data_IF_068116712944
#
_entry.id   IF_068116712944
#
_cell.length_a   1.000
_cell.length_b   1.000
_cell.length_c   1.000
_cell.angle_alpha   90.00
_cell.angle_beta   90.00
_cell.angle_gamma   90.00
#
_symmetry.space_group_name_H-M   'P 1'
#
loop_
_entity.id
_entity.type
_entity.pdbx_description
1 polymer ?
#
# COMPACT_ATOMS: atom_id res chain seq x y z
N UNK A 1 14.84 6.30 -29.72
CA UNK A 1 15.16 7.15 -29.06
C UNK A 1 14.85 7.35 -27.75
N UNK A 2 15.41 8.61 -26.84
CA UNK A 2 15.41 8.48 -25.08
C UNK A 2 15.35 9.69 -24.26
N UNK A 3 14.28 10.27 -23.74
CA UNK A 3 13.97 11.08 -23.20
C UNK A 3 13.34 10.90 -21.83
N UNK A 4 13.31 12.19 -20.91
CA UNK A 4 13.80 12.08 -19.85
C UNK A 4 12.22 12.84 -18.97
N UNK A 5 11.53 11.73 -18.23
CA UNK A 5 10.13 12.85 -17.66
C UNK A 5 10.50 13.12 -15.92
N UNK A 6 9.99 14.03 -15.38
CA UNK A 6 10.36 14.28 -14.19
C UNK A 6 8.81 14.24 -13.06
N UNK A 7 9.15 13.62 -11.71
CA UNK A 7 7.93 13.72 -11.20
C UNK A 7 8.23 14.23 -9.64
N UNK A 8 7.30 14.83 -9.14
CA UNK A 8 7.14 15.19 -7.49
C UNK A 8 6.43 14.16 -6.80
N UNK A 9 6.28 13.94 -5.56
CA UNK A 9 5.90 12.72 -4.76
C UNK A 9 4.53 12.20 -5.14
N UNK A 10 3.68 13.53 -5.23
CA UNK A 10 2.01 13.33 -5.67
C UNK A 10 2.05 12.31 -6.87
N UNK A 11 3.33 11.93 -7.53
CA UNK A 11 3.03 11.21 -9.41
C UNK A 11 3.72 10.19 -9.67
N UNK A 12 4.31 9.89 -8.03
CA UNK A 12 5.20 8.55 -8.39
C UNK A 12 4.17 7.35 -8.42
N UNK A 13 3.36 7.32 -7.28
CA UNK A 13 2.54 6.22 -7.27
C UNK A 13 1.80 5.95 -8.34
N UNK A 14 1.30 6.59 -9.32
CA UNK A 14 0.56 6.12 -10.57
C UNK A 14 1.39 5.67 -11.62
N UNK A 15 2.90 6.67 -11.76
CA UNK A 15 3.76 6.23 -12.62
C UNK A 15 4.54 4.56 -12.05
N UNK A 16 4.71 4.55 -10.70
CA UNK A 16 5.39 2.89 -10.58
C UNK A 16 4.28 1.86 -10.69
N UNK A 17 2.92 2.23 -10.67
CA UNK A 17 1.62 1.21 -11.22
C UNK A 17 2.01 0.95 -12.48
N UNK A 18 2.20 1.65 -13.77
CA UNK A 18 2.21 1.99 -14.25
C UNK A 18 3.47 0.91 -14.85
N UNK A 19 4.58 0.87 -14.38
CA UNK A 19 5.74 0.30 -14.99
C UNK A 19 5.71 -1.17 -13.91
N UNK A 20 5.22 -1.21 -13.21
CA UNK A 20 4.64 -2.90 -12.96
C UNK A 20 3.53 -3.48 -13.78
N UNK A 21 3.21 -2.93 -14.20
CA UNK A 21 1.43 -3.49 -14.78
C UNK A 21 0.61 -4.20 -13.59
N UNK A 22 0.25 -2.85 -12.46
CA UNK A 22 -0.41 -3.04 -11.55
C UNK A 22 -1.96 -3.24 -11.93
N UNK A 23 -2.79 -3.48 -11.30
CA UNK A 23 -4.39 -4.13 -11.66
C UNK A 23 -4.84 -2.47 -12.79
N UNK A 24 -4.77 -1.43 -11.57
CA UNK A 24 -5.18 -0.03 -11.73
C UNK A 24 -4.52 0.29 -13.52
N UNK A 25 -3.14 -0.04 -13.84
CA UNK A 25 -2.89 0.16 -15.35
C UNK A 25 -3.45 -0.57 -16.54
N UNK A 26 -4.10 -2.06 -15.91
CA UNK A 26 -3.93 -2.91 -16.85
C UNK A 26 -5.76 -3.03 -17.69
N UNK A 27 -6.31 -1.67 -16.85
CA UNK A 27 -8.01 -1.12 -17.58
C UNK A 27 -7.05 -0.30 -18.80
N UNK A 28 -6.67 0.19 -19.32
CA UNK A 28 -6.11 1.22 -19.87
C UNK A 28 -6.17 -0.14 -21.54
N UNK A 29 -7.10 1.00 -22.55
CA UNK A 29 -7.29 0.52 -23.71
C UNK A 29 -6.07 0.17 -24.78
N UNK A 30 -4.27 1.08 -24.02
CA UNK A 30 -3.10 0.67 -24.55
C UNK A 30 -2.56 -0.36 -24.20
N UNK A 31 -3.26 -1.57 -23.15
CA UNK A 31 -2.04 -2.31 -22.74
C UNK A 31 -2.95 -3.80 -23.64
N UNK A 32 -2.22 -4.46 -24.00
CA UNK A 32 -2.28 -5.98 -25.08
C UNK A 32 -2.14 -7.13 -23.84
N UNK A 33 -3.23 -7.49 -23.11
CA UNK A 33 -3.18 -8.14 -21.77
C UNK A 33 -2.32 -9.80 -22.14
N UNK A 34 -2.67 -10.07 -23.58
CA UNK A 34 -2.29 -11.43 -23.66
C UNK A 34 -0.11 -11.13 -24.02
N UNK A 35 0.41 -10.13 -24.23
CA UNK A 35 1.63 -9.66 -24.52
C UNK A 35 2.00 -9.25 -23.09
N UNK A 36 2.04 -8.88 -21.97
CA UNK A 36 2.00 -8.42 -20.73
C UNK A 36 3.09 -9.44 -20.02
N UNK A 37 2.83 -10.94 -20.50
CA UNK A 37 3.91 -12.10 -20.43
C UNK A 37 5.31 -11.81 -21.09
N UNK A 38 5.46 -10.84 -22.11
CA UNK A 38 6.62 -10.74 -22.24
C UNK A 38 7.54 -9.51 -22.07
N UNK A 39 7.07 -8.53 -20.79
CA UNK A 39 7.47 -7.89 -20.72
C UNK A 39 8.69 -8.56 -19.50
N UNK A 40 9.70 -7.50 -19.14
CA UNK A 40 10.33 -7.99 -17.99
C UNK A 40 11.10 -6.72 -17.28
N UNK A 41 11.99 -7.24 -16.36
CA UNK A 41 12.31 -6.06 -15.47
C UNK A 41 13.77 -6.42 -14.89
N UNK A 42 14.67 -5.34 -16.06
CA UNK A 42 15.75 -5.24 -15.25
C UNK A 42 16.50 -4.65 -14.21
N UNK A 43 17.85 -5.25 -13.40
CA UNK A 43 17.98 -4.69 -12.02
C UNK A 43 19.29 -5.36 -11.97
N UNK A 44 19.73 -4.51 -11.13
CA UNK A 44 20.89 -5.43 -10.06
C UNK A 44 20.69 -6.80 -9.41
N UNK A 45 21.43 -7.47 -8.89
CA UNK A 45 21.33 -8.30 -8.27
C UNK A 45 22.85 -9.27 -7.79
N UNK A 46 23.58 -9.49 -6.43
CA UNK A 46 24.69 -10.30 -6.36
C UNK A 46 24.42 -11.86 -7.44
N UNK A 47 25.01 -12.19 -8.20
CA UNK A 47 25.12 -13.83 -8.82
C UNK A 47 25.84 -14.31 -7.79
N UNK A 48 26.29 -15.80 -8.40
CA UNK A 48 26.61 -16.55 -7.81
C UNK A 48 27.75 -16.41 -6.53
N UNK A 49 28.44 -15.71 -7.39
CA UNK A 49 30.27 -15.66 -6.88
C UNK A 49 29.73 -14.18 -6.34
N UNK A 50 29.01 -13.85 -5.57
CA UNK A 50 29.35 -12.09 -4.87
C UNK A 50 29.46 -11.21 -5.95
N UNK A 51 29.40 -11.23 -7.08
CA UNK A 51 29.56 -10.10 -7.92
C UNK A 51 28.55 -9.54 -8.41
N UNK A 52 28.06 -8.12 -8.35
CA UNK A 52 27.00 -7.54 -8.82
C UNK A 52 26.98 -7.20 -10.37
N UNK A 53 26.24 -8.21 -10.51
CA UNK A 53 25.96 -8.00 -12.25
C UNK A 53 24.23 -7.52 -12.23
N UNK A 54 23.89 -6.85 -13.92
CA UNK A 54 22.53 -7.17 -14.52
C UNK A 54 21.98 -7.75 -15.29
N UNK A 55 20.83 -8.00 -15.09
CA UNK A 55 19.51 -9.26 -15.47
C UNK A 55 18.44 -9.10 -15.38
N UNK A 56 17.81 -9.81 -15.99
CA UNK A 56 16.78 -10.28 -15.58
C UNK A 56 16.25 -10.57 -14.53
N UNK A 57 15.23 -9.42 -13.54
CA UNK A 57 14.65 -10.01 -11.83
C UNK A 57 13.31 -10.35 -11.85
N UNK A 58 13.50 -11.18 -11.60
CA UNK A 58 11.50 -11.84 -11.67
C UNK A 58 10.88 -10.50 -10.53
N UNK A 59 9.48 -9.96 -10.99
CA UNK A 59 8.82 -9.21 -9.67
C UNK A 59 8.62 -10.18 -9.14
N UNK A 60 9.58 -10.52 -8.13
CA UNK A 60 9.10 -11.03 -6.33
C UNK A 60 7.41 -10.15 -5.76
N UNK A 61 6.65 -11.03 -5.56
CA UNK A 61 5.36 -10.08 -4.60
C UNK A 61 6.41 -9.82 -3.39
N UNK A 62 6.33 -8.30 -3.27
CA UNK A 62 6.55 -7.76 -2.43
C UNK A 62 7.72 -7.38 -2.38
N UNK A 63 7.82 -6.00 -2.48
CA UNK A 63 9.16 -4.62 -2.82
C UNK A 63 10.37 -5.20 -3.77
N UNK A 64 10.40 -4.80 -4.52
CA UNK A 64 11.95 -4.39 -4.69
C UNK A 64 12.91 -4.26 -4.33
N UNK A 65 14.45 -5.18 -3.65
CA UNK A 65 15.60 -4.92 -3.24
C UNK A 65 15.66 -3.47 -2.99
N UNK A 66 15.12 -2.46 -3.93
CA UNK A 66 15.54 -1.14 -4.16
C UNK A 66 14.78 0.03 -3.31
N UNK A 67 13.94 -0.46 -2.60
CA UNK A 67 12.83 0.36 -1.59
C UNK A 67 12.14 1.35 -2.36
N UNK A 68 11.09 1.62 -1.61
CA UNK A 68 10.04 2.47 -2.24
C UNK A 68 10.56 4.00 -2.11
N UNK A 69 10.51 4.66 -3.39
CA UNK A 69 10.35 6.21 -3.47
C UNK A 69 10.41 6.98 -2.23
N UNK A 70 9.18 6.67 -1.49
CA UNK A 70 8.61 6.76 -0.24
C UNK A 70 9.90 6.71 0.99
N UNK A 71 10.24 5.79 1.23
CA UNK A 71 11.53 5.36 2.15
C UNK A 71 12.83 5.89 1.68
N UNK A 72 13.06 6.02 0.49
CA UNK A 72 14.06 7.31 0.15
C UNK A 72 13.69 8.50 0.21
N UNK A 73 12.39 9.01 0.42
CA UNK A 73 12.00 10.55 0.53
C UNK A 73 12.64 10.48 2.45
N UNK A 74 11.72 9.54 3.36
CA UNK A 74 11.87 9.64 4.45
C UNK A 74 13.11 9.34 4.88
N UNK A 75 14.20 8.55 4.33
CA UNK A 75 15.76 8.46 4.56
C UNK A 75 16.09 10.02 5.02
N UNK A 76 16.48 10.51 3.12
CA UNK A 76 16.69 11.74 2.75
C UNK A 76 16.35 12.80 3.64
N UNK A 77 15.42 12.78 4.25
CA UNK A 77 14.54 13.67 4.94
C UNK A 77 15.31 13.27 7.09
N UNK A 78 15.06 12.32 7.29
CA UNK A 78 16.15 11.83 8.15
C UNK A 78 17.32 12.41 8.55
N UNK A 79 18.14 11.97 7.57
CA UNK A 79 19.63 12.75 7.05
C UNK A 79 20.00 14.15 7.33
N UNK A 80 18.75 15.00 6.48
CA UNK A 80 18.72 16.13 6.20
C UNK A 80 18.47 16.93 7.79
N UNK A 81 17.66 16.35 8.61
CA UNK A 81 17.56 16.43 10.28
C UNK A 81 18.43 16.43 10.87
N UNK A 82 18.84 15.06 10.57
CA UNK A 82 20.17 15.21 11.60
C UNK A 82 21.25 16.14 11.31
N UNK A 83 21.76 16.40 10.23
CA UNK A 83 22.86 18.01 9.92
C UNK A 83 21.88 18.82 9.43
N UNK A 84 21.06 19.52 10.79
CA UNK A 84 20.81 20.41 10.84
C UNK A 84 20.04 21.09 9.51
N UNK A 85 19.51 20.82 8.62
CA UNK A 85 18.92 21.28 7.32
C UNK A 85 17.78 21.01 7.46
N UNK A 86 17.20 21.72 6.56
CA UNK A 86 15.28 21.70 6.11
C UNK A 86 14.95 20.24 5.26
N UNK A 87 13.75 20.02 5.02
CA UNK A 87 13.17 18.41 4.87
C UNK A 87 13.28 18.95 3.21
N UNK A 88 13.03 17.54 1.99
CA UNK A 88 12.85 17.68 1.04
C UNK A 88 11.60 18.44 0.46
N UNK A 89 11.87 19.56 -0.29
CA UNK A 89 10.36 20.71 -0.96
C UNK A 89 9.65 20.08 -1.53
N UNK A 90 8.22 20.08 -0.93
CA UNK A 90 6.91 19.46 -1.39
C UNK A 90 6.96 19.42 -3.40
N UNK A 91 7.73 19.99 -4.22
CA UNK A 91 7.79 20.59 -5.30
C UNK A 91 9.37 19.89 -5.66
N UNK A 92 9.69 19.52 -4.77
CA UNK A 92 11.30 18.77 -5.83
C UNK A 92 10.79 17.60 -6.40
N UNK A 93 11.71 17.24 -7.54
CA UNK A 93 12.04 16.22 -8.26
C UNK A 93 12.55 15.26 -6.98
N UNK A 94 11.93 13.90 -7.04
CA UNK A 94 11.99 12.66 -6.14
C UNK A 94 12.19 11.39 -7.25
N UNK A 95 11.82 11.78 -8.39
CA UNK A 95 11.74 10.80 -8.76
C UNK A 95 12.11 11.43 -10.72
N UNK A 96 13.05 10.34 -11.47
CA UNK A 96 13.03 11.20 -12.92
C UNK A 96 13.11 9.62 -13.13
N UNK A 97 12.47 9.61 -14.69
CA UNK A 97 12.90 8.17 -15.63
C UNK A 97 13.06 8.44 -17.26
N UNK A 98 13.98 7.81 -17.42
CA UNK A 98 14.70 7.51 -18.92
C UNK A 98 13.89 6.53 -19.45
N UNK A 99 13.44 6.73 -20.54
CA UNK A 99 12.84 5.84 -21.52
C UNK A 99 13.10 6.06 -22.66
N UNK A 100 13.18 4.77 -22.92
CA UNK A 100 14.40 4.14 -24.14
C UNK A 100 13.78 3.48 -25.02
N UNK A 101 13.60 4.05 -26.16
CA UNK A 101 12.84 2.85 -27.37
C UNK A 101 13.60 1.63 -28.19
N UNK A 102 13.68 0.85 -28.19
CA UNK A 102 14.44 -0.22 -28.82
C UNK A 102 14.46 0.65 -30.27
N UNK A 103 15.37 0.83 -31.03
CA UNK A 103 15.91 1.20 -32.44
C UNK A 103 15.30 -0.22 -33.42
N UNK A 104 15.14 -0.09 -34.46
CA UNK A 104 15.17 -0.65 -35.79
C UNK A 104 15.93 -1.44 -36.07
N UNK A 105 16.94 -0.92 -35.73
CA UNK A 105 18.49 -1.96 -36.26
C UNK A 105 19.05 -2.14 -35.27
N UNK A 106 18.20 -2.56 -34.12
CA UNK A 106 18.97 -3.81 -33.25
C UNK A 106 18.23 -5.09 -33.91
N UNK A 107 19.47 -5.60 -33.44
CA UNK A 107 19.23 -7.17 -34.43
C UNK A 107 18.59 -8.01 -33.74
N UNK A 108 17.67 -8.65 -34.40
CA UNK A 108 16.89 -10.30 -33.58
C UNK A 108 17.19 -10.68 -32.67
N UNK A 109 16.92 -10.81 -31.42
CA UNK A 109 18.10 -11.44 -30.75
C UNK A 109 18.66 -10.57 -29.69
N UNK A 110 18.90 -9.99 -30.03
CA UNK A 110 19.90 -8.60 -29.25
C UNK A 110 18.67 -7.78 -28.12
N UNK A 111 17.26 -7.34 -28.23
CA UNK A 111 16.72 -6.78 -27.79
C UNK A 111 16.82 -6.85 -25.91
N UNK A 112 16.76 -7.97 -25.54
CA UNK A 112 17.19 -8.21 -24.14
C UNK A 112 18.65 -7.89 -24.17
N UNK A 113 19.59 -8.10 -24.79
CA UNK A 113 21.05 -7.39 -24.33
C UNK A 113 21.47 -5.91 -24.30
N UNK A 114 20.31 -5.32 -25.34
CA UNK A 114 20.32 -3.61 -25.61
C UNK A 114 19.60 -3.19 -24.62
N UNK A 115 18.82 -3.47 -24.07
CA UNK A 115 18.22 -3.00 -23.19
C UNK A 115 19.09 -3.35 -21.21
N UNK A 116 19.24 -4.77 -21.33
CA UNK A 116 20.23 -4.53 -19.97
C UNK A 116 21.48 -3.88 -20.16
N UNK A 117 22.26 -3.40 -21.21
CA UNK A 117 23.59 -2.79 -21.51
C UNK A 117 22.88 -1.03 -21.21
N UNK A 118 21.80 -0.74 -21.91
CA UNK A 118 21.56 0.78 -21.44
C UNK A 118 21.25 0.80 -20.05
N UNK A 119 20.33 0.35 -19.60
CA UNK A 119 20.11 -0.01 -17.69
C UNK A 119 21.47 0.06 -17.33
N UNK A 120 22.43 -0.76 -17.42
CA UNK A 120 23.69 -0.67 -17.21
C UNK A 120 24.15 0.72 -16.98
N UNK A 121 24.60 1.16 -18.25
CA UNK A 121 25.27 2.24 -18.87
C UNK A 121 24.27 3.57 -17.80
N UNK A 122 22.92 3.39 -17.85
CA UNK A 122 22.26 4.46 -17.02
C UNK A 122 22.47 4.56 -15.54
N UNK A 123 22.48 3.13 -14.81
CA UNK A 123 23.14 2.81 -13.25
C UNK A 123 24.17 3.56 -13.09
N UNK A 124 25.08 3.63 -13.84
CA UNK A 124 26.70 4.15 -13.72
C UNK A 124 26.51 5.50 -13.64
N UNK A 125 25.39 5.98 -14.99
CA UNK A 125 25.46 7.55 -14.68
C UNK A 125 25.35 8.05 -13.71
N UNK A 126 23.81 7.38 -12.75
CA UNK A 126 23.16 7.82 -11.61
C UNK A 126 23.20 7.33 -10.43
N UNK A 127 23.99 6.25 -10.60
CA UNK A 127 24.51 5.41 -9.33
C UNK A 127 23.82 4.53 -9.09
N UNK A 128 24.12 3.09 -8.62
CA UNK A 128 23.50 1.97 -8.75
C UNK A 128 22.40 2.09 -7.67
N UNK A 129 22.69 2.84 -6.39
CA UNK A 129 21.88 2.94 -5.25
C UNK A 129 20.63 4.27 -5.40
N UNK A 130 20.41 4.89 -6.79
CA UNK A 130 19.05 5.77 -7.09
C UNK A 130 18.53 4.91 -7.70
N UNK A 131 19.21 3.91 -8.56
CA UNK A 131 18.43 2.86 -9.70
C UNK A 131 16.70 2.23 -9.10
N UNK A 132 15.67 2.22 -9.64
CA UNK A 132 14.81 1.73 -9.21
C UNK A 132 14.41 0.73 -10.11
N UNK A 133 15.20 0.07 -11.13
CA UNK A 133 14.93 -0.47 -11.83
C UNK A 133 14.45 -0.45 -13.40
N UNK A 134 14.93 -1.31 -14.25
CA UNK A 134 14.33 -1.03 -15.90
C UNK A 134 13.31 -1.67 -15.90
N UNK A 135 12.08 -1.66 -16.48
CA UNK A 135 10.45 -1.90 -16.82
C UNK A 135 10.50 -2.15 -18.37
N UNK A 136 10.89 -3.29 -19.18
CA UNK A 136 11.05 -3.46 -20.00
C UNK A 136 9.26 -3.56 -20.74
N UNK A 137 8.79 -2.58 -21.44
CA UNK A 137 7.15 -2.97 -22.21
C UNK A 137 7.31 -3.21 -23.54
N UNK A 138 6.55 -4.29 -23.63
CA UNK A 138 6.40 -5.18 -24.62
C UNK A 138 4.73 -5.05 -25.13
N UNK A 139 4.02 -4.86 -24.42
CA UNK A 139 2.64 -4.95 -24.56
C UNK A 139 1.86 -4.04 -24.97
N UNK A 140 2.35 -3.04 -24.96
CA UNK A 140 1.21 -2.00 -25.61
C UNK A 140 1.14 -1.52 -26.99
N UNK A 141 0.14 -1.09 -27.29
CA UNK A 141 -0.68 -0.89 -28.78
C UNK A 141 -0.47 0.49 -28.64
N UNK A 142 -0.91 0.68 -30.26
CA UNK A 142 -1.22 2.29 -30.98
C UNK A 142 -2.83 2.11 -30.83
N UNK A 143 -3.16 3.36 -31.02
CA UNK A 143 -4.61 3.66 -31.33
C UNK A 143 -5.62 3.12 -32.11
N UNK A 144 -4.48 2.57 -32.94
CA UNK A 144 -5.41 1.26 -33.98
C UNK A 144 -5.29 0.11 -34.06
N UNK A 145 -4.64 -0.60 -32.72
CA UNK A 145 -4.36 -1.64 -32.51
C UNK A 145 -3.06 -2.38 -32.89
N UNK A 146 -2.42 -1.53 -33.55
CA UNK A 146 -0.53 -2.15 -33.52
C UNK A 146 0.01 -2.26 -32.55
N UNK A 147 0.70 -2.99 -32.49
CA UNK A 147 1.93 -2.80 -31.73
C UNK A 147 2.76 -1.62 -31.40
N UNK A 148 2.67 -1.01 -30.48
CA UNK A 148 3.66 0.01 -29.86
C UNK A 148 5.31 -1.08 -29.71
N UNK A 149 6.17 0.22 -30.08
CA UNK A 149 7.64 0.01 -30.35
C UNK A 149 7.91 -0.27 -28.61
N UNK A 150 8.72 -1.28 -28.51
CA UNK A 150 8.96 -2.12 -27.45
C UNK A 150 10.15 -0.74 -26.64
N UNK A 151 9.99 -0.66 -25.34
CA UNK A 151 10.50 0.39 -25.06
C UNK A 151 10.69 0.00 -23.69
N UNK A 152 11.98 0.96 -22.74
CA UNK A 152 12.47 0.53 -21.48
C UNK A 152 12.11 1.60 -20.26
N UNK A 153 11.38 1.76 -19.73
CA UNK A 153 11.13 3.22 -18.40
C UNK A 153 12.66 2.92 -17.03
N UNK A 154 13.33 3.33 -17.17
CA UNK A 154 14.38 3.23 -16.34
C UNK A 154 13.77 4.59 -15.27
N UNK A 155 13.60 4.21 -14.58
CA UNK A 155 13.16 5.52 -13.15
C UNK A 155 14.39 5.12 -12.26
N UNK A 156 14.74 6.66 -11.63
CA UNK A 156 15.77 6.32 -10.47
C UNK A 156 15.66 7.83 -9.83
N UNK A 157 15.90 7.64 -8.19
CA UNK A 157 15.55 8.76 -7.57
C UNK A 157 16.85 9.62 -7.50
N UNK A 158 16.75 11.16 -8.01
CA UNK A 158 18.28 11.77 -8.22
C UNK A 158 17.96 12.36 -6.80
N UNK A 159 19.04 11.43 -6.39
CA UNK A 159 19.95 11.61 -4.86
C UNK A 159 21.48 11.62 -4.92
N UNK A 160 22.27 13.07 -4.29
CA UNK A 160 23.19 13.41 -4.60
C UNK A 160 23.69 13.95 -3.13
N UNK A 161 24.50 13.38 -2.34
CA UNK A 161 25.11 14.18 -1.40
C UNK A 161 24.00 14.41 -0.29
N UNK A 162 23.33 13.18 -0.36
CA UNK A 162 22.20 13.47 0.88
C UNK A 162 21.14 13.86 0.54
N UNK A 163 20.56 14.64 -0.70
CA UNK A 163 19.29 14.99 -0.89
C UNK A 163 19.05 15.08 -2.60
N UNK A 164 17.54 15.56 -2.54
CA UNK A 164 17.27 15.34 -4.30
C UNK A 164 17.94 16.65 -4.67
N UNK A 165 18.63 16.39 -6.13
CA UNK A 165 19.11 16.83 -6.90
C UNK A 165 19.05 16.89 -8.05
N UNK A 166 18.07 17.27 -8.91
CA UNK A 166 17.67 16.99 -10.14
C UNK A 166 18.58 17.48 -11.43
N UNK A 167 18.67 18.89 -10.59
CA UNK A 167 18.93 19.74 -12.03
C UNK A 167 21.06 19.63 -12.08
N UNK A 168 21.63 18.77 -11.00
CA UNK A 168 22.88 18.77 -10.60
C UNK A 168 23.00 17.30 -11.17
N UNK A 169 22.31 16.22 -11.17
CA UNK A 169 22.71 15.08 -11.82
C UNK A 169 22.51 14.80 -13.15
N UNK A 170 20.91 15.95 -13.74
CA UNK A 170 20.84 15.82 -15.05
C UNK A 170 20.87 17.12 -15.29
N UNK A 171 21.96 17.55 -15.92
CA UNK A 171 22.44 19.50 -16.33
C UNK A 171 22.29 19.60 -17.54
N UNK A 172 21.90 20.52 -18.32
CA UNK A 172 21.70 20.68 -20.17
C UNK A 172 23.06 19.81 -20.66
N UNK A 173 24.07 19.85 -20.51
CA UNK A 173 25.23 19.24 -20.94
C UNK A 173 24.49 17.53 -20.51
N UNK A 174 24.16 17.02 -20.22
CA UNK A 174 23.71 15.46 -19.77
C UNK A 174 22.93 15.23 -21.35
N UNK A 175 21.64 16.57 -21.54
CA UNK A 175 20.84 16.09 -22.58
C UNK A 175 20.96 16.39 -23.77
N UNK A 176 22.31 16.88 -24.06
CA UNK A 176 23.20 17.43 -25.05
C UNK A 176 23.83 15.94 -25.37
N UNK A 177 24.46 15.16 -24.45
CA UNK A 177 25.44 14.28 -24.79
C UNK A 177 24.83 12.90 -25.07
N UNK A 178 23.48 13.02 -24.20
CA UNK A 178 22.99 11.40 -23.51
C UNK A 178 23.08 10.35 -24.51
N UNK A 179 22.57 10.68 -25.66
CA UNK A 179 22.35 9.76 -27.10
C UNK A 179 23.11 9.24 -27.44
N UNK A 180 24.37 10.29 -27.49
CA UNK A 180 25.68 10.06 -28.47
C UNK A 180 26.32 9.28 -27.24
N UNK A 181 26.69 9.73 -26.28
CA UNK A 181 27.28 8.52 -25.53
C UNK A 181 26.72 7.20 -24.95
N UNK A 182 25.44 7.32 -24.96
CA UNK A 182 24.91 5.77 -24.95
C UNK A 182 25.07 4.74 -26.57
N UNK A 183 25.12 5.49 -26.79
CA UNK A 183 25.26 5.11 -28.82
C UNK A 183 26.77 4.65 -28.62
N UNK A 184 27.88 5.15 -27.99
CA UNK A 184 28.68 5.00 -28.06
C UNK A 184 29.17 4.14 -27.28
N UNK A 185 28.79 4.06 -26.12
CA UNK A 185 28.98 2.76 -24.99
C UNK A 185 28.09 1.42 -25.87
N UNK A 186 26.77 1.61 -25.93
CA UNK A 186 26.24 0.11 -26.73
C UNK A 186 27.17 -0.38 -27.93
N UNK A 187 27.58 0.84 -29.41
CA UNK A 187 28.35 0.27 -29.86
C UNK A 187 29.73 -0.81 -29.39
N UNK A 188 30.50 -0.14 -28.66
CA UNK A 188 31.21 -0.82 -27.96
C UNK A 188 31.15 -2.40 -27.65
N UNK A 189 30.25 -2.60 -26.65
CA UNK A 189 29.01 -3.72 -26.29
C UNK A 189 28.76 -4.38 -27.36
N UNK A 190 27.96 -3.72 -28.31
CA UNK A 190 27.03 -4.59 -29.42
C UNK A 190 28.09 -5.26 -30.56
N UNK A 191 28.97 -4.40 -30.78
CA UNK A 191 30.05 -4.76 -31.72
C UNK A 191 28.80 -4.06 -32.88
N UNK A 192 27.82 -3.34 -32.96
CA UNK A 192 27.38 -2.51 -33.88
C UNK A 192 26.54 -1.41 -33.53
N UNK A 193 26.22 -0.19 -33.93
CA UNK A 193 25.59 1.18 -33.32
C UNK A 193 24.39 1.09 -33.16
N UNK A 194 23.48 0.95 -32.52
CA UNK A 194 22.04 0.93 -32.68
C UNK A 194 21.41 2.69 -33.01
N UNK A 195 20.68 2.59 -33.53
CA UNK A 195 19.77 3.88 -33.83
C UNK A 195 19.10 4.68 -32.78
N UNK A 196 19.82 5.15 -31.87
CA UNK A 196 19.59 6.07 -30.73
C UNK A 196 19.02 7.57 -30.98
N UNK A 197 19.92 7.99 -32.03
CA UNK A 197 20.25 9.49 -32.33
C UNK A 197 19.26 9.55 -33.12
N UNK A 198 18.47 10.87 -33.34
CA UNK A 198 17.73 11.40 -34.76
C UNK A 198 18.68 11.11 -36.21
N UNK A 199 18.31 10.94 -36.67
CA UNK A 199 19.16 10.76 -37.97
C UNK A 199 19.86 12.27 -38.63
N UNK A 200 20.28 12.85 -39.52
CA UNK A 200 20.25 14.01 -39.91
C UNK A 200 19.00 14.70 -40.94
N UNK A 201 18.79 13.91 -41.09
CA UNK A 201 17.55 13.94 -42.01
C UNK A 201 16.34 14.48 -41.22
N UNK A 202 15.89 13.91 -40.08
CA UNK A 202 14.67 13.96 -39.51
C UNK A 202 15.02 14.74 -38.66
N UNK A 203 16.50 15.57 -38.03
CA UNK A 203 16.88 16.44 -37.57
C UNK A 203 16.98 17.93 -38.17
N UNK A 204 17.31 18.34 -39.96
CA UNK A 204 17.04 18.87 -40.94
C UNK A 204 15.73 19.44 -41.12
N UNK A 205 14.45 18.20 -41.17
CA UNK A 205 12.72 18.45 -41.67
C UNK A 205 12.64 19.33 -40.06
N UNK A 206 13.11 19.30 -38.82
CA UNK A 206 12.82 19.97 -37.68
C UNK A 206 13.30 21.48 -37.73
N UNK A 207 13.89 22.23 -38.92
CA UNK A 207 15.33 23.45 -38.67
C UNK A 207 14.70 24.15 -39.51
N UNK A 208 13.93 23.77 -40.93
CA UNK A 208 14.46 24.73 -42.08
C UNK A 208 12.70 24.87 -42.67
N UNK A 209 12.58 26.47 -42.15
CA UNK A 209 11.94 27.31 -43.19
C UNK A 209 13.26 27.91 -43.97
N UNK A 210 13.03 27.65 -45.52
CA UNK A 210 13.99 28.18 -46.69
C UNK A 210 14.09 29.81 -46.47
N UNK A 211 15.66 29.97 -46.40
CA UNK A 211 15.22 31.83 -45.66
C UNK A 211 15.59 32.32 -47.15
N UNK A 212 15.17 32.05 -48.15
CA UNK A 212 14.95 32.67 -49.45
C UNK A 212 13.24 33.23 -49.60
N UNK A 213 12.77 33.27 -48.82
CA UNK A 213 11.48 33.44 -48.53
C UNK A 213 11.27 34.86 -47.33
N UNK A 214 10.59 35.87 -48.16
CA UNK A 214 10.46 36.66 -46.95
C UNK A 214 10.26 36.59 -45.41
N UNK A 215 10.50 35.71 -44.58
CA UNK A 215 9.93 35.05 -43.72
C UNK A 215 8.85 35.85 -42.66
N UNK A 216 9.29 37.31 -42.79
CA UNK A 216 8.27 38.73 -41.54
C UNK A 216 6.97 38.39 -42.68
N UNK A 217 6.80 38.53 -43.94
CA UNK A 217 5.62 38.75 -45.03
C UNK A 217 5.07 36.92 -44.66
N UNK A 218 5.59 36.21 -44.29
CA UNK A 218 4.76 34.61 -44.33
C UNK A 218 4.56 34.37 -42.60
N UNK A 219 5.38 35.12 -42.28
CA UNK A 219 4.95 34.66 -40.70
C UNK A 219 3.74 35.62 -40.20
N UNK A 220 3.32 37.16 -40.98
CA UNK A 220 2.44 37.51 -40.90
C UNK A 220 1.04 37.13 -41.31
N UNK A 221 1.48 36.60 -42.37
CA UNK A 221 0.55 36.05 -42.90
C UNK A 221 -0.10 34.28 -42.51
N UNK A 222 0.74 33.92 -41.68
CA UNK A 222 0.62 32.72 -41.04
C UNK A 222 0.17 33.13 -39.66
N UNK A 223 0.59 34.20 -38.88
CA UNK A 223 -0.24 34.70 -37.71
C UNK A 223 -1.57 34.82 -37.71
N UNK A 224 -1.93 35.95 -38.67
CA UNK A 224 -3.05 36.47 -39.46
C UNK A 224 -4.38 35.25 -39.59
N UNK A 225 -3.46 33.61 -40.72
CA UNK A 225 -4.54 33.22 -40.96
C UNK A 225 -4.56 31.69 -40.34
N UNK A 226 -3.43 31.69 -39.38
CA UNK A 226 -3.95 30.13 -38.75
C UNK A 226 -3.26 30.38 -36.83
N UNK A 227 -2.67 31.41 -36.95
CA UNK A 227 -2.34 31.69 -35.41
C UNK A 227 -3.41 32.59 -34.69
N UNK A 228 -3.53 33.26 -34.95
CA UNK A 228 -4.87 34.43 -34.45
C UNK A 228 -6.28 33.44 -34.43
N UNK A 229 -6.80 32.29 -35.47
CA UNK A 229 -7.94 31.99 -35.10
C UNK A 229 -7.45 30.94 -34.10
N UNK A 230 -6.86 30.04 -34.13
CA UNK A 230 -6.30 29.06 -33.66
C UNK A 230 -5.74 29.32 -32.07
N UNK A 231 -5.74 30.38 -31.27
CA UNK A 231 -5.31 31.02 -30.29
C UNK A 231 -6.73 31.05 -29.66
N UNK A 232 -7.41 32.11 -30.67
CA UNK A 232 -9.05 32.21 -30.02
C UNK A 232 -9.79 30.61 -29.86
N UNK A 233 -9.56 29.90 -30.64
CA UNK A 233 -10.10 28.61 -30.11
C UNK A 233 -9.30 27.92 -29.58
N UNK A 234 -8.07 27.92 -29.17
CA UNK A 234 -7.62 27.57 -27.68
C UNK A 234 -8.15 28.27 -26.73
N UNK A 235 -8.38 29.44 -26.72
CA UNK A 235 -8.98 30.46 -25.29
C UNK A 235 -10.25 29.97 -24.87
N UNK A 236 -11.13 29.33 -26.46
CA UNK A 236 -12.70 28.83 -26.41
C UNK A 236 -12.01 27.77 -25.31
N UNK A 237 -11.34 26.75 -26.03
CA UNK A 237 -11.65 25.30 -25.27
C UNK A 237 -11.26 25.73 -23.72
N UNK A 238 -10.17 26.37 -23.50
CA UNK A 238 -9.53 26.72 -22.10
C UNK A 238 -10.50 27.19 -21.08
N UNK A 239 -11.31 28.10 -21.84
CA UNK A 239 -12.64 29.10 -20.85
C UNK A 239 -13.55 27.74 -21.11
N UNK A 240 -13.80 26.90 -21.49
CA UNK A 240 -14.93 26.28 -21.35
C UNK A 240 -14.40 25.05 -20.18
N UNK A 241 -13.46 24.20 -20.73
CA UNK A 241 -12.53 23.16 -19.84
C UNK A 241 -12.64 23.74 -18.55
N UNK A 242 -12.35 24.96 -18.42
CA UNK A 242 -12.29 26.18 -16.95
C UNK A 242 -13.78 26.37 -16.42
N UNK A 243 -14.73 26.51 -16.82
CA UNK A 243 -16.27 26.27 -16.38
C UNK A 243 -16.77 25.20 -16.25
N UNK A 244 -16.33 24.29 -17.05
CA UNK A 244 -16.14 22.52 -16.64
C UNK A 244 -15.86 22.19 -15.21
N UNK A 245 -14.70 22.20 -15.23
CA UNK A 245 -13.50 22.15 -13.99
C UNK A 245 -14.26 22.64 -12.59
N UNK A 246 -14.80 24.02 -13.19
CA UNK A 246 -15.54 24.57 -11.78
C UNK A 246 -17.12 24.23 -11.49
N UNK A 247 -17.70 23.56 -12.37
CA UNK A 247 -18.92 22.72 -11.91
C UNK A 247 -18.12 21.70 -11.24
N UNK A 248 -17.64 21.21 -11.83
CA UNK A 248 -16.99 19.59 -10.96
C UNK A 248 -16.95 19.65 -10.01
N UNK A 249 -16.05 20.61 -10.07
CA UNK A 249 -15.51 21.71 -8.30
C UNK A 249 -16.99 21.61 -7.42
N UNK A 250 -17.30 22.53 -7.69
CA UNK A 250 -18.98 22.80 -7.62
C UNK A 250 -19.31 21.61 -6.45
N UNK A 251 -19.64 20.70 -7.52
CA UNK A 251 -20.31 19.40 -7.09
C UNK A 251 -19.55 18.62 -6.59
N UNK A 252 -17.99 18.49 -6.46
CA UNK A 252 -17.54 17.54 -5.64
C UNK A 252 -17.64 18.23 -4.21
N UNK A 253 -17.32 19.28 -4.02
CA UNK A 253 -17.71 20.33 -2.61
C UNK A 253 -19.51 19.94 -2.29
N UNK A 254 -20.11 19.74 -2.69
CA UNK A 254 -21.53 19.31 -2.48
C UNK A 254 -21.64 18.04 -1.89
N UNK A 255 -21.13 17.26 -2.65
CA UNK A 255 -21.37 15.77 -1.89
C UNK A 255 -19.96 15.88 -0.88
N UNK A 256 -18.69 16.61 -1.28
CA UNK A 256 -17.84 16.15 0.11
C UNK A 256 -18.69 16.70 1.48
N UNK A 257 -19.37 17.49 1.23
CA UNK A 257 -20.32 18.59 2.36
C UNK A 257 -21.68 17.35 2.72
N UNK A 258 -22.04 16.77 1.95
CA UNK A 258 -23.37 15.55 2.07
C UNK A 258 -22.64 14.70 3.23
N UNK A 259 -21.31 13.99 2.24
CA UNK A 259 -20.57 12.51 3.18
C UNK A 259 -19.84 13.06 5.06
N UNK A 260 -19.82 14.05 4.68
CA UNK A 260 -19.41 14.96 5.69
C UNK A 260 -20.08 14.97 7.12
N UNK A 261 -21.58 15.03 6.61
CA UNK A 261 -22.76 14.83 7.64
C UNK A 261 -23.56 13.54 7.62
N UNK A 262 -23.25 12.66 6.54
CA UNK A 262 -22.96 11.29 6.78
C UNK A 262 -22.71 10.64 7.81
N UNK A 263 -21.21 10.91 7.76
CA UNK A 263 -19.82 10.77 8.51
C UNK A 263 -20.88 11.00 10.23
N UNK A 264 -20.67 12.52 10.44
CA UNK A 264 -21.51 13.23 11.42
C UNK A 264 -22.88 11.50 12.28
N UNK A 265 -23.37 11.79 11.34
CA UNK A 265 -24.61 10.78 11.59
C UNK A 265 -24.10 9.35 12.49
N UNK A 266 -23.26 8.83 11.49
CA UNK A 266 -23.09 7.50 11.76
C UNK A 266 -21.75 7.57 13.13
N UNK A 267 -21.03 8.74 13.34
CA UNK A 267 -20.64 8.59 15.05
C UNK A 267 -21.10 9.01 15.59
N UNK A 268 -22.39 9.75 15.15
CA UNK A 268 -23.04 9.53 16.86
C UNK A 268 -23.90 8.34 16.77
N UNK A 269 -24.35 7.31 15.86
CA UNK A 269 -24.88 6.39 15.71
C UNK A 269 -23.71 5.15 16.41
N UNK A 270 -22.41 5.30 16.39
CA UNK A 270 -21.50 4.31 16.93
C UNK A 270 -21.21 4.89 17.95
N UNK A 271 -21.63 6.11 18.93
CA UNK A 271 -21.46 6.51 20.18
C UNK A 271 -22.55 6.13 20.70
N UNK A 272 -24.02 6.02 20.66
CA UNK A 272 -25.17 5.34 20.90
C UNK A 272 -24.75 3.36 21.07
N UNK A 273 -24.18 2.89 19.96
CA UNK A 273 -24.13 1.55 20.15
C UNK A 273 -22.73 1.28 21.52
N UNK A 274 -21.86 2.21 21.36
CA UNK A 274 -20.81 2.21 22.27
C UNK A 274 -21.16 2.29 23.69
N UNK A 275 -22.63 2.97 24.05
CA UNK A 275 -22.97 2.98 25.33
C UNK A 275 -24.04 1.55 25.38
N UNK A 276 -24.58 1.10 24.29
CA UNK A 276 -25.64 -0.05 24.77
C UNK A 276 -24.72 -1.03 25.03
N UNK A 277 -23.22 -0.89 24.30
CA UNK A 277 -22.29 -2.17 24.66
C UNK A 277 -22.01 -2.05 25.82
N UNK A 278 -21.74 -1.09 26.72
CA UNK A 278 -21.25 -1.18 28.11
C UNK A 278 -22.36 -1.27 28.94
N UNK A 279 -23.53 -0.61 28.95
CA UNK A 279 -24.90 -1.32 29.54
C UNK A 279 -24.62 -2.90 29.33
N UNK A 280 -24.56 -3.54 28.11
CA UNK A 280 -24.90 -4.89 28.27
C UNK A 280 -23.16 -5.34 28.48
N UNK A 281 -22.26 -5.00 29.05
CA UNK A 281 -21.30 -5.63 29.51
C UNK A 281 -21.24 -5.73 31.05
N UNK A 282 -22.03 -4.51 31.23
CA UNK A 282 -22.71 -4.60 32.95
C UNK A 282 -23.35 -5.76 33.40
N UNK A 283 -24.74 -5.72 32.08
CA UNK A 283 -25.64 -6.81 32.49
C UNK A 283 -25.01 -8.40 32.86
N UNK A 284 -23.98 -8.55 31.75
CA UNK A 284 -23.05 -9.78 32.13
C UNK A 284 -22.73 -10.29 33.00
N UNK A 285 -21.75 -9.20 33.48
CA UNK A 285 -21.11 -8.99 34.55
C UNK A 285 -21.90 -9.33 35.77
N UNK A 286 -23.14 -8.41 36.04
CA UNK A 286 -24.36 -9.00 37.14
C UNK A 286 -25.03 -10.75 36.97
N UNK A 287 -24.97 -10.91 35.91
CA UNK A 287 -25.58 -12.28 35.70
C UNK A 287 -24.30 -13.50 35.83
N UNK A 288 -23.12 -13.17 35.48
CA UNK A 288 -21.61 -13.72 35.70
C UNK A 288 -21.22 -13.70 37.73
N UNK A 289 -21.89 -13.28 38.07
CA UNK A 289 -21.91 -13.15 39.51
C UNK A 289 -23.01 -13.64 40.45
N UNK A 290 -24.32 -13.76 39.45
CA UNK A 290 -25.53 -14.66 39.90
C UNK A 290 -25.11 -16.37 39.40
N UNK A 291 -24.72 -16.23 38.21
CA UNK A 291 -24.00 -17.57 38.29
C UNK A 291 -23.12 -18.39 39.27
N UNK A 292 -22.30 -17.68 39.45
CA UNK A 292 -21.25 -17.91 40.68
C UNK A 292 -21.83 -17.93 42.32
N UNK A 293 -22.63 -17.25 42.40
CA UNK A 293 -23.36 -17.21 43.57
C UNK A 293 -24.31 -18.62 43.67
N UNK A 294 -24.75 -19.18 42.52
CA UNK A 294 -25.70 -20.19 42.54
C UNK A 294 -24.60 -21.57 41.89
N UNK A 295 -23.46 -21.99 41.43
CA UNK A 295 -22.79 -22.27 41.50
C UNK A 295 -22.25 -22.63 43.00
N UNK A 296 -22.06 -22.00 43.58
CA UNK A 296 -21.46 -22.15 45.16
C UNK A 296 -22.74 -22.96 46.10
N UNK A 297 -23.83 -21.93 45.38
CA UNK A 297 -24.94 -22.92 46.57
C UNK A 297 -25.53 -24.02 45.92
N UNK A 298 -25.44 -24.36 44.43
CA UNK A 298 -25.10 -25.56 44.25
C UNK A 298 -24.33 -26.92 44.76
N UNK A 299 -22.93 -26.42 44.90
CA UNK A 299 -21.70 -27.53 45.57
C UNK A 299 -21.97 -27.12 46.73
N UNK A 300 -22.66 -26.11 47.80
CA UNK A 300 -23.25 -26.20 49.29
C UNK A 300 -24.78 -27.68 48.86
N UNK A 301 -25.18 -27.58 48.24
CA UNK A 301 -26.17 -28.67 48.36
C UNK A 301 -25.58 -30.09 48.09
N UNK A 302 -24.48 -30.19 47.20
CA UNK A 302 -23.91 -31.10 46.58
C UNK A 302 -23.13 -32.08 48.27
N UNK A 303 -22.65 -31.00 48.68
CA UNK A 303 -21.85 -31.51 49.81
C UNK A 303 -22.85 -31.93 51.22
N UNK A 304 -23.74 -31.35 50.83
CA UNK A 304 -24.93 -31.50 52.22
C UNK A 304 -26.04 -32.95 51.90
N UNK A 305 -25.68 -33.28 50.65
CA UNK A 305 -26.64 -34.48 49.91
C UNK A 305 -25.06 -35.21 50.21
N UNK A 306 -24.19 -35.38 50.00
CA UNK A 306 -22.95 -36.04 50.84
C UNK A 306 -23.23 -36.48 51.64
N UNK A 307 -23.32 -35.42 52.74
CA UNK A 307 -22.90 -35.90 54.24
C UNK A 307 -24.22 -36.65 54.55
N UNK A 308 -25.66 -36.61 53.54
CA UNK A 308 -26.63 -37.97 54.32
C UNK A 308 -26.73 -39.18 53.29
N UNK A 309 -25.66 -39.35 52.94
CA UNK A 309 -25.60 -41.17 52.51
C UNK A 309 -24.91 -41.31 53.31
N UNK A 310 -23.61 -41.09 54.03
CA UNK A 310 -23.57 -42.00 55.00
C UNK A 310 -24.61 -42.44 56.16
N UNK A 311 -25.69 -41.09 56.57
CA UNK A 311 -26.97 -41.31 57.80
C UNK A 311 -27.77 -42.30 56.92
N UNK A 312 -28.14 -42.51 56.04
CA UNK A 312 -29.00 -42.81 54.99
C UNK A 312 -28.50 -44.59 55.28
N UNK A 313 -26.99 -44.39 54.68
CA UNK A 313 -26.36 -45.99 54.95
C UNK A 313 -26.93 -46.72 56.35
N UNK A 314 -26.52 -45.80 57.81
CA UNK A 314 -26.43 -46.43 59.29
C UNK A 314 -27.88 -46.55 59.11
N UNK A 315 -29.08 -45.87 58.96
CA UNK A 315 -30.18 -45.75 58.56
C UNK A 315 -30.68 -47.47 58.18
N UNK A 316 -29.93 -47.73 56.89
CA UNK A 316 -30.27 -49.17 56.63
C UNK A 316 -29.66 -50.10 57.27
N UNK A 317 -28.71 -50.03 58.16
CA UNK A 317 -27.90 -50.41 58.78
C UNK A 317 -28.54 -50.74 60.21
N UNK A 318 -29.30 -50.30 60.49
CA UNK A 318 -30.09 -50.15 62.03
C UNK A 318 -31.83 -50.99 61.52
N UNK A 319 -32.02 -51.22 60.48
CA UNK A 319 -32.81 -51.57 59.91
C UNK A 319 -32.51 -52.97 59.87
N UNK A 320 -31.02 -53.33 59.27
CA UNK A 320 -31.19 -55.16 59.25
C UNK A 320 -29.91 -55.09 60.65
N UNK A 321 -30.04 -54.15 61.88
CA UNK A 321 -29.35 -54.90 63.12
C UNK A 321 -30.24 -55.51 64.22
N UNK A 322 -29.68 -55.95 64.72
CA UNK A 322 -30.18 -56.61 65.97
C UNK A 322 -30.68 -55.55 67.13
N UNK A 323 -31.46 -56.32 68.01
CA UNK A 323 -32.18 -55.43 69.28
C UNK A 323 -31.19 -54.89 70.41
N UNK A 324 -29.81 -55.41 70.31
CA UNK A 324 -28.87 -54.83 71.03
C UNK A 324 -27.54 -54.06 69.94
N UNK A 325 -27.65 -53.83 69.12
CA UNK A 325 -26.72 -52.66 67.96
C UNK A 325 -27.61 -51.92 67.53
N UNK A 326 -28.58 -51.57 67.76
CA UNK A 326 -29.97 -50.35 67.44
C UNK A 326 -29.67 -49.26 68.30
N UNK A 327 -29.63 -49.09 69.30
CA UNK A 327 -28.72 -47.90 70.26
C UNK A 327 -27.74 -47.00 70.07
N UNK A 328 -26.95 -47.58 69.53
CA UNK A 328 -25.78 -47.31 69.25
C UNK A 328 -25.76 -46.90 67.98
N UNK A 329 -26.51 -47.35 67.10
CA UNK A 329 -26.09 -46.69 65.50
C UNK A 329 -27.22 -45.66 65.56
N UNK A 330 -28.59 -45.52 66.68
CA UNK A 330 -29.39 -44.44 66.38
C UNK A 330 -29.19 -43.57 66.75
N UNK A 331 -27.82 -43.46 68.20
CA UNK A 331 -27.42 -42.20 68.87
C UNK A 331 -25.79 -42.00 67.58
N UNK A 332 -25.45 -42.36 66.88
CA UNK A 332 -25.02 -42.00 65.96
C UNK A 332 -25.30 -41.07 65.11
N UNK A 333 -26.11 -41.59 64.07
CA UNK A 333 -27.24 -40.74 63.41
C UNK A 333 -27.98 -39.75 63.82
N UNK A 334 -28.71 -39.87 65.37
CA UNK A 334 -28.30 -38.35 65.59
C UNK A 334 -27.17 -37.34 66.40
N UNK A 335 -26.46 -37.83 66.22
CA UNK A 335 -25.13 -36.63 66.29
C UNK A 335 -25.18 -35.93 64.78
N UNK A 336 -25.05 -37.30 63.80
CA UNK A 336 -24.53 -37.00 62.45
C UNK A 336 -25.72 -36.00 62.14
N UNK A 337 -26.95 -35.88 62.15
CA UNK A 337 -28.25 -35.33 61.50
C UNK A 337 -28.27 -34.56 62.81
N UNK A 338 -27.99 -34.07 63.68
CA UNK A 338 -27.18 -32.61 64.92
C UNK A 338 -26.78 -31.35 63.99
N UNK A 339 -24.93 -32.31 63.43
CA UNK A 339 -24.46 -31.69 63.15
C UNK A 339 -24.66 -31.32 61.83
N UNK A 340 -25.62 -31.96 60.92
CA UNK A 340 -25.54 -31.39 59.82
C UNK A 340 -27.23 -30.57 59.77
N UNK A 341 -27.50 -30.59 60.80
CA UNK A 341 -29.09 -29.66 60.84
C UNK A 341 -28.36 -28.14 61.44
N UNK A 342 -26.85 -27.77 62.25
CA UNK A 342 -26.18 -27.01 62.75
C UNK A 342 -25.37 -26.29 61.51
N UNK A 343 -24.82 -26.58 60.64
CA UNK A 343 -24.12 -26.58 59.16
C UNK A 343 -25.28 -25.62 58.39
N UNK A 344 -26.54 -26.38 57.91
CA UNK A 344 -27.23 -25.96 57.50
C UNK A 344 -27.86 -24.60 57.84
N UNK A 345 -28.36 -24.68 58.77
CA UNK A 345 -28.73 -23.05 60.13
C UNK A 345 -27.31 -22.28 59.58
N UNK A 346 -26.31 -22.05 59.68
CA UNK A 346 -25.49 -21.56 59.45
C UNK A 346 -25.41 -20.92 58.08
N UNK A 347 -25.16 -21.63 57.38
CA UNK A 347 -25.36 -21.36 56.14
C UNK A 347 -26.49 -20.56 55.84
N UNK A 348 -27.53 -20.90 55.94
CA UNK A 348 -28.92 -19.72 55.70
C UNK A 348 -28.87 -18.57 56.40
N UNK A 349 -28.33 -18.05 57.65
CA UNK A 349 -27.76 -17.21 58.24
C UNK A 349 -26.77 -16.77 57.75
N UNK A 350 -26.31 -17.26 56.63
CA UNK A 350 -24.90 -16.42 55.69
C UNK A 350 -25.76 -15.84 54.90
N UNK A 351 -26.71 -16.89 53.97
CA UNK A 351 -27.33 -16.15 52.73
C UNK A 351 -28.65 -14.84 53.32
N UNK A 352 -29.23 -15.37 54.56
CA UNK A 352 -29.42 -13.71 54.82
C UNK A 352 -28.61 -12.28 54.89
N UNK A 353 -27.98 -12.69 55.08
CA UNK A 353 -27.08 -11.35 55.30
C UNK A 353 -27.27 -10.82 54.21
N UNK A 354 -26.44 -11.82 53.12
CA UNK A 354 -25.53 -11.27 52.00
C UNK A 354 -27.24 -10.74 51.05
N UNK A 355 -28.08 -11.83 51.17
CA UNK A 355 -29.65 -10.84 50.70
C UNK A 355 -29.93 -9.61 51.07
N UNK A 356 -29.87 -9.28 52.50
CA UNK A 356 -29.76 -8.24 52.91
C UNK A 356 -28.81 -7.05 52.33
N UNK A 357 -27.42 -7.24 52.44
CA UNK A 357 -26.26 -6.67 51.96
C UNK A 357 -26.78 -6.23 50.38
N UNK A 358 -27.33 -7.34 48.79
CA UNK A 358 -28.04 -7.11 47.80
C UNK A 358 -28.80 -6.16 48.00
N UNK A 359 -29.78 -6.23 48.68
CA UNK A 359 -30.81 -4.76 48.92
C UNK A 359 -30.52 -3.43 49.26
N UNK A 360 -29.30 -3.76 49.96
CA UNK A 360 -29.35 -2.02 50.22
C UNK A 360 -28.34 -1.47 49.46
N UNK A 361 -27.85 -2.07 48.53
CA UNK A 361 -26.89 -1.48 47.14
C UNK A 361 -28.39 -1.33 45.19
N UNK A 362 -29.49 -1.88 45.70
CA UNK A 362 -30.36 -1.53 44.94
C UNK A 362 -31.40 -0.32 45.55
#
# INVERSE_FOLDING_TARGET
MAHIAKYKATSVGHMLAHYRRDRSSLERDNIDPERIKNDLVVGHYTNKDGKLVVGRVEPREGEPNWGTVESRIERVNEAQKAAGKRATRKDAVVMADVVVTLPDNVRKGDEDRFFRLTYWYLSKKFGIENMMGGYVHKDEVLKDGTPARDHMHVPFTPILDGRFNYKQMCPRSFYQSMHKELGDYLEGRMGYRPAIELDEETRAQRVYTDKSVDIDKVRCAVDKAVVEPAKDEAARIVAAAREEAAALLNDAEARKAELVTEIADKEGDLAELDSQLEDVKLDIEDEQDRLECLRQRADGVARDIGELQPIATEVRGWEAAGKAERGAILDNIVVKCDGLASRIRAGVAGMRIKVEELRSRI
#
